data_IF_540105487280
#
_entry.id   IF_540105487280
#
_cell.length_a   1.000
_cell.length_b   1.000
_cell.length_c   1.000
_cell.angle_alpha   90.00
_cell.angle_beta   90.00
_cell.angle_gamma   90.00
#
_symmetry.space_group_name_H-M   'P 1'
#
loop_
_entity.id
_entity.type
_entity.pdbx_description
1 polymer ?
#
# COMPACT_ATOMS: atom_id res chain seq x y z
N UNK A 1 12.31 25.74 8.80
CA UNK A 1 10.47 24.90 8.33
C UNK A 1 9.63 25.64 9.08
N UNK A 2 9.11 25.19 10.14
CA UNK A 2 8.30 25.46 10.67
C UNK A 2 7.72 27.26 10.47
N UNK A 3 9.17 28.12 11.19
CA UNK A 3 8.69 29.31 11.33
C UNK A 3 8.21 29.87 9.47
N UNK A 4 9.13 29.39 8.65
CA UNK A 4 8.66 29.29 7.38
C UNK A 4 6.95 29.56 7.08
N UNK A 5 6.52 28.18 7.63
CA UNK A 5 4.76 28.18 7.54
C UNK A 5 3.93 28.84 8.05
N UNK A 6 4.65 29.33 9.35
CA UNK A 6 3.87 30.35 10.50
C UNK A 6 3.69 31.56 9.90
N UNK A 7 4.88 32.20 9.43
CA UNK A 7 5.00 33.38 8.77
C UNK A 7 4.32 33.74 7.26
N UNK A 8 4.19 32.69 6.64
CA UNK A 8 3.29 32.70 5.82
C UNK A 8 1.83 32.25 5.33
N UNK A 9 1.44 31.81 6.19
CA UNK A 9 -0.17 30.84 6.81
C UNK A 9 -0.86 30.98 8.00
N UNK A 10 -0.25 31.39 9.25
CA UNK A 10 -0.34 31.21 10.22
C UNK A 10 0.10 30.56 11.38
N UNK A 11 0.26 31.57 12.58
CA UNK A 11 1.10 31.19 13.63
C UNK A 11 1.01 29.93 14.58
N UNK A 12 -0.42 29.39 14.38
CA UNK A 12 -1.10 28.06 14.86
C UNK A 12 -0.46 26.71 14.39
N UNK A 13 0.25 26.90 13.19
CA UNK A 13 1.04 26.04 12.66
C UNK A 13 1.71 25.14 13.57
N UNK A 14 1.26 23.84 13.54
CA UNK A 14 2.65 22.72 14.31
C UNK A 14 3.52 22.35 13.21
N UNK A 15 4.60 21.25 14.09
CA UNK A 15 5.30 20.64 13.23
C UNK A 15 4.94 19.23 13.26
N UNK A 16 3.78 18.59 13.70
CA UNK A 16 3.11 17.70 13.05
C UNK A 16 1.96 17.89 11.98
N UNK A 17 1.90 19.32 11.93
CA UNK A 17 0.77 19.35 10.47
C UNK A 17 2.31 19.66 9.50
N UNK A 18 3.06 20.72 9.67
CA UNK A 18 4.43 20.08 8.40
C UNK A 18 4.64 18.74 7.71
N UNK A 19 4.76 17.87 8.87
CA UNK A 19 5.02 16.71 8.81
C UNK A 19 3.96 15.70 7.74
N UNK A 20 2.47 16.22 8.18
CA UNK A 20 1.72 15.67 6.86
C UNK A 20 1.13 16.34 6.21
N UNK A 21 1.78 17.63 6.41
CA UNK A 21 1.57 18.48 4.61
C UNK A 21 2.32 18.01 3.82
N UNK A 22 3.80 17.51 4.13
CA UNK A 22 5.06 17.01 3.39
C UNK A 22 4.25 15.60 2.86
N UNK A 23 3.55 14.88 3.57
CA UNK A 23 3.05 13.45 3.38
C UNK A 23 1.94 13.80 2.35
N UNK A 24 0.78 14.51 2.53
CA UNK A 24 -0.05 14.72 1.89
C UNK A 24 0.99 15.10 0.11
N UNK A 25 1.26 16.13 0.44
CA UNK A 25 1.71 16.82 -0.85
C UNK A 25 2.51 15.74 -1.49
N UNK A 26 3.46 14.73 -1.44
CA UNK A 26 4.38 14.00 -1.80
C UNK A 26 3.70 12.98 -2.13
N UNK A 27 2.25 12.74 -2.26
CA UNK A 27 1.37 11.92 -3.15
C UNK A 27 0.28 12.87 -3.86
N UNK A 28 0.72 13.78 -4.05
CA UNK A 28 -0.16 14.91 -5.15
C UNK A 28 0.69 14.59 -6.63
N UNK A 29 -0.50 13.64 -7.24
CA UNK A 29 0.27 13.61 -8.55
C UNK A 29 0.77 15.04 -9.28
N UNK A 30 -0.01 16.11 -9.44
CA UNK A 30 0.71 17.52 -10.15
C UNK A 30 2.12 17.96 -9.29
N UNK A 31 2.37 17.15 -8.07
CA UNK A 31 3.49 17.93 -7.22
C UNK A 31 4.64 16.67 -8.11
N UNK A 32 4.34 15.48 -7.97
CA UNK A 32 4.73 14.43 -8.78
C UNK A 32 5.53 14.77 -10.90
N UNK A 33 4.52 15.03 -10.68
CA UNK A 33 4.48 15.27 -12.57
C UNK A 33 5.45 16.65 -12.56
N UNK A 34 5.43 17.50 -11.95
CA UNK A 34 5.72 18.76 -12.11
C UNK A 34 7.79 18.64 -11.76
N UNK A 35 7.88 17.77 -10.71
CA UNK A 35 9.42 17.94 -10.28
C UNK A 35 9.53 16.42 -10.66
N UNK A 36 8.83 15.46 -11.51
CA UNK A 36 9.97 14.46 -11.98
C UNK A 36 11.24 14.20 -11.97
N UNK A 37 11.52 14.69 -13.12
CA UNK A 37 13.31 14.95 -13.26
C UNK A 37 14.08 15.00 -11.93
N UNK A 38 13.56 16.03 -10.85
CA UNK A 38 14.66 16.47 -9.67
C UNK A 38 14.60 15.16 -9.17
N UNK A 39 13.17 14.68 -8.44
CA UNK A 39 12.97 13.47 -7.81
C UNK A 39 13.72 12.13 -8.21
N UNK A 40 14.13 11.69 -9.41
CA UNK A 40 15.03 10.73 -9.60
C UNK A 40 16.43 11.34 -9.37
N UNK A 41 16.67 12.68 -8.62
CA UNK A 41 18.22 12.72 -9.03
C UNK A 41 18.21 13.14 -7.55
N UNK A 42 17.30 13.92 -7.02
CA UNK A 42 17.62 14.57 -5.56
C UNK A 42 16.83 14.59 -4.65
N UNK A 43 16.84 14.86 -3.46
CA UNK A 43 16.19 14.87 -2.04
C UNK A 43 14.77 15.57 -2.89
N UNK A 44 13.66 15.34 -2.36
CA UNK A 44 12.39 16.24 -2.71
C UNK A 44 12.61 17.56 -2.05
N UNK A 45 12.14 18.67 -2.89
CA UNK A 45 12.09 20.48 -1.89
C UNK A 45 10.83 20.23 -1.98
N UNK A 46 10.37 20.91 -0.66
CA UNK A 46 8.80 21.14 -0.35
C UNK A 46 8.90 22.35 -0.47
N UNK A 47 7.84 23.14 -1.51
CA UNK A 47 7.08 24.29 -1.53
C UNK A 47 6.24 24.28 -0.60
N UNK A 48 5.89 25.51 -0.24
CA UNK A 48 4.94 26.34 0.83
C UNK A 48 3.75 26.07 -0.04
N UNK A 49 2.49 26.09 0.53
CA UNK A 49 1.14 25.73 -0.18
C UNK A 49 1.38 27.57 -0.14
N UNK A 50 0.35 27.70 -1.85
CA UNK A 50 -0.23 29.22 -2.12
C UNK A 50 -1.05 29.47 -1.45
N UNK A 51 -1.93 28.93 -0.56
CA UNK A 51 -2.98 29.25 0.17
C UNK A 51 -2.62 28.33 2.21
N UNK A 52 -3.66 29.20 2.68
CA UNK A 52 -3.82 28.37 3.86
C UNK A 52 -4.39 27.23 3.66
N UNK A 53 -5.76 27.19 3.20
CA UNK A 53 -6.43 26.57 2.70
C UNK A 53 -5.96 24.73 1.82
N UNK A 54 -5.16 24.95 0.93
CA UNK A 54 -4.45 24.13 0.59
C UNK A 54 -3.58 23.37 1.39
N UNK A 55 -2.56 24.38 2.24
CA UNK A 55 -2.05 23.95 3.26
C UNK A 55 -2.95 22.80 4.18
N UNK A 56 -3.83 23.43 4.34
CA UNK A 56 -5.08 22.51 5.58
C UNK A 56 -5.23 21.35 4.68
N UNK A 57 -5.94 21.79 3.55
CA UNK A 57 -6.04 20.12 2.78
C UNK A 57 -4.80 19.11 2.80
N UNK A 58 -3.78 19.53 2.45
CA UNK A 58 -3.00 18.45 2.20
C UNK A 58 -2.14 17.95 3.78
N UNK A 59 -2.25 18.87 4.62
CA UNK A 59 -2.64 18.56 5.70
C UNK A 59 -3.49 17.16 6.15
N UNK A 60 -5.10 17.54 5.98
CA UNK A 60 -5.77 16.68 6.23
C UNK A 60 -5.38 15.26 5.93
N UNK A 61 -5.37 15.21 4.37
CA UNK A 61 -5.08 14.01 3.62
C UNK A 61 -3.93 13.66 3.81
N UNK A 62 -2.54 14.36 4.44
CA UNK A 62 -1.59 13.34 4.65
C UNK A 62 -1.69 12.95 6.07
N UNK A 63 -2.18 13.41 6.43
CA UNK A 63 -2.75 12.31 8.59
C UNK A 63 -3.23 11.09 8.00
N UNK A 64 -4.52 11.24 7.60
CA UNK A 64 -5.35 10.55 6.94
C UNK A 64 -4.66 9.45 6.06
N UNK A 65 -3.85 9.40 5.17
CA UNK A 65 -3.05 8.47 4.28
C UNK A 65 -2.29 8.20 5.43
N UNK A 66 -1.43 8.53 6.34
CA UNK A 66 -0.60 8.52 7.42
C UNK A 66 -1.21 7.25 8.49
N UNK A 67 -1.93 7.58 8.45
CA UNK A 67 -3.01 6.49 9.56
C UNK A 67 -3.22 5.29 9.03
N UNK A 68 -3.41 5.29 7.79
CA UNK A 68 -4.18 4.63 6.81
C UNK A 68 -2.79 3.32 6.44
N UNK A 69 -1.85 3.57 5.93
CA UNK A 69 -0.33 3.47 6.10
C UNK A 69 -0.08 2.44 7.09
N UNK A 70 0.46 3.45 8.57
CA UNK A 70 0.59 3.09 9.53
C UNK A 70 -0.62 1.51 10.34
N UNK A 71 -1.48 2.06 9.59
CA UNK A 71 -2.61 0.72 10.26
C UNK A 71 -2.78 -0.05 8.74
N UNK A 72 -1.88 -0.92 7.72
CA UNK A 72 -2.24 -1.41 6.98
C UNK A 72 -2.84 -2.86 7.41
N UNK A 73 -1.76 -3.96 7.99
CA UNK A 73 -2.08 -5.16 8.84
C UNK A 73 -3.10 -5.02 9.32
N UNK A 74 -4.44 -4.06 9.77
CA UNK A 74 -5.28 -3.72 11.12
C UNK A 74 -6.59 -3.46 10.04
N UNK A 75 -6.39 -2.81 8.84
CA UNK A 75 -7.27 -2.34 7.78
C UNK A 75 -8.90 -3.25 7.72
N UNK A 76 -10.31 -2.73 7.33
CA UNK A 76 -10.73 -4.06 6.85
C UNK A 76 -10.56 -4.89 5.91
N UNK A 77 -10.72 -5.55 5.94
CA UNK A 77 -10.26 -6.32 4.95
C UNK A 77 -11.38 -6.14 3.54
N UNK A 78 -10.82 -5.90 2.58
CA UNK A 78 -11.68 -5.46 1.49
C UNK A 78 -12.71 -7.28 0.87
N UNK A 79 -13.61 -6.97 0.18
CA UNK A 79 -14.78 -8.04 0.47
C UNK A 79 -14.08 -8.65 -0.95
N UNK A 80 -13.50 -9.48 -1.33
CA UNK A 80 -12.65 -10.06 -2.23
C UNK A 80 -13.58 -11.64 -1.96
N UNK A 81 -13.91 -11.98 -2.98
CA UNK A 81 -14.48 -13.61 -2.95
C UNK A 81 -13.21 -14.60 -2.75
N UNK A 82 -13.63 -15.55 -2.60
CA UNK A 82 -12.99 -16.54 -1.72
C UNK A 82 -12.86 -17.96 -2.85
N UNK A 83 -12.10 -18.27 -3.64
CA UNK A 83 -12.70 -19.63 -4.95
C UNK A 83 -11.81 -20.70 -4.92
N UNK A 84 -12.43 -21.53 -4.14
CA UNK A 84 -12.06 -22.76 -3.55
C UNK A 84 -11.94 -23.73 -4.71
N UNK A 85 -10.78 -24.64 -4.58
CA UNK A 85 -11.02 -25.97 -5.62
C UNK A 85 -10.48 -27.16 -3.98
N UNK A 86 -11.51 -28.28 -4.46
CA UNK A 86 -11.54 -29.47 -3.77
C UNK A 86 -12.43 -28.90 -2.59
N UNK A 87 -12.45 -30.14 -1.83
CA UNK A 87 -13.65 -30.56 -0.78
C UNK A 87 -12.37 -29.86 0.20
N UNK A 88 -12.38 -28.30 0.58
CA UNK A 88 -12.10 -27.90 1.70
C UNK A 88 -12.86 -26.70 2.59
N UNK A 89 -12.58 -26.40 3.90
CA UNK A 89 -13.63 -25.79 4.67
C UNK A 89 -12.82 -24.37 4.51
N UNK A 90 -12.00 -23.47 3.99
CA UNK A 90 -11.16 -22.16 3.39
C UNK A 90 -10.70 -21.87 4.40
N UNK A 91 -10.33 -23.17 5.75
CA UNK A 91 -9.38 -22.67 6.67
C UNK A 91 -8.20 -24.05 6.87
N UNK A 92 -8.49 -25.02 6.16
CA UNK A 92 -7.26 -25.88 6.37
C UNK A 92 -5.94 -25.00 6.22
N UNK A 93 -4.94 -25.91 7.12
CA UNK A 93 -3.57 -24.46 7.83
C UNK A 93 -2.93 -24.99 6.23
N UNK A 94 -3.10 -26.26 5.50
CA UNK A 94 -2.01 -26.69 4.63
C UNK A 94 -3.05 -25.93 3.02
N UNK A 95 -3.98 -26.11 3.01
CA UNK A 95 -4.31 -25.57 1.94
C UNK A 95 -4.35 -24.30 1.73
N UNK A 96 -4.03 -23.04 2.81
CA UNK A 96 -3.76 -21.96 3.33
C UNK A 96 -2.24 -21.39 3.02
N UNK A 97 -1.46 -22.79 2.76
CA UNK A 97 0.00 -22.46 2.94
C UNK A 97 0.51 -21.70 1.10
N UNK A 98 1.43 -20.53 1.36
CA UNK A 98 1.61 -19.97 0.22
C UNK A 98 2.98 -20.66 -0.38
N UNK A 99 3.33 -20.30 -1.45
CA UNK A 99 4.70 -21.00 -2.22
C UNK A 99 4.86 -19.67 -3.25
N UNK A 100 3.97 -19.60 -3.98
CA UNK A 100 4.36 -18.11 -5.20
C UNK A 100 2.98 -18.22 -5.94
N UNK A 101 2.69 -17.00 -5.48
CA UNK A 101 1.41 -16.51 -5.67
C UNK A 101 1.65 -15.63 -7.28
N UNK A 102 0.61 -15.08 -8.12
CA UNK A 102 0.47 -14.81 -9.48
C UNK A 102 -1.02 -13.72 -9.36
N UNK A 103 -0.97 -13.02 -10.19
CA UNK A 103 -2.45 -12.76 -10.95
C UNK A 103 -2.12 -13.55 -11.78
N UNK A 104 -4.05 -13.61 -12.18
CA UNK A 104 -4.43 -14.47 -13.09
C UNK A 104 -3.43 -14.66 -14.75
N UNK A 105 -3.15 -13.35 -15.32
CA UNK A 105 -2.31 -13.40 -16.42
C UNK A 105 -1.47 -12.17 -16.45
N UNK A 106 -1.03 -12.26 -16.86
CA UNK A 106 0.28 -10.23 -17.62
C UNK A 106 -0.82 -9.22 -17.73
N UNK A 107 -2.31 -9.73 -18.43
CA UNK A 107 -2.60 -8.57 -18.58
C UNK A 107 -4.42 -8.48 -18.08
N UNK A 108 -4.89 -9.73 -16.91
CA UNK A 108 -5.86 -9.83 -16.12
C UNK A 108 -5.44 -9.48 -14.99
N UNK A 109 -5.79 -8.78 -14.09
CA UNK A 109 -5.18 -8.72 -12.49
C UNK A 109 -6.75 -8.47 -11.45
N UNK A 110 -7.48 -9.03 -12.48
CA UNK A 110 -8.70 -9.04 -11.44
C UNK A 110 -8.66 -9.90 -10.46
N UNK A 111 -8.08 -10.95 -10.57
CA UNK A 111 -7.54 -12.54 -9.70
C UNK A 111 -6.43 -12.58 -9.39
N UNK A 112 -6.36 -12.95 -8.18
CA UNK A 112 -4.82 -13.38 -7.75
C UNK A 112 -5.05 -14.89 -7.21
N UNK A 113 -4.46 -15.63 -7.94
CA UNK A 113 -4.16 -17.49 -7.87
C UNK A 113 -2.92 -16.92 -6.29
N UNK A 114 -3.60 -17.74 -5.28
CA UNK A 114 -2.74 -17.50 -4.40
C UNK A 114 -1.85 -18.72 -4.03
N UNK A 115 -3.29 -19.92 -4.69
CA UNK A 115 -1.77 -21.09 -4.65
C UNK A 115 -3.12 -21.76 -5.21
N UNK A 116 -2.72 -23.77 -5.25
CA UNK A 116 -3.43 -24.38 -6.17
C UNK A 116 -4.33 -24.63 -5.59
N UNK A 117 -5.51 -24.07 -4.08
CA UNK A 117 -6.61 -24.11 -3.80
C UNK A 117 -7.10 -23.01 -3.75
N UNK A 118 -6.47 -22.46 -3.56
CA UNK A 118 -6.95 -20.61 -3.13
C UNK A 118 -6.82 -19.92 -4.33
N UNK A 119 -7.80 -18.67 -5.04
CA UNK A 119 -8.02 -17.59 -5.65
C UNK A 119 -8.52 -16.73 -5.05
N UNK A 120 -8.33 -15.78 -5.20
CA UNK A 120 -8.58 -14.28 -4.35
C UNK A 120 -9.42 -13.20 -5.84
N UNK A 121 -10.76 -13.27 -6.25
CA UNK A 121 -11.39 -12.78 -7.20
C UNK A 121 -11.82 -11.10 -6.21
N UNK A 122 -12.64 -10.38 -7.82
CA UNK A 122 -13.07 -9.62 -7.68
C UNK A 122 -11.77 -7.94 -7.36
N UNK A 123 -11.20 -8.26 -7.40
CA UNK A 123 -10.24 -6.93 -7.04
C UNK A 123 -10.04 -5.71 -8.07
N UNK A 124 -10.05 -4.44 -7.90
CA UNK A 124 -10.69 -3.34 -8.50
C UNK A 124 -9.70 -2.87 -9.23
N UNK A 125 -9.67 -2.40 -10.30
CA UNK A 125 -8.66 -1.62 -10.82
C UNK A 125 -7.64 -0.57 -10.33
N UNK A 126 -8.96 -0.08 -9.59
CA UNK A 126 -7.88 0.89 -8.39
C UNK A 126 -6.90 0.52 -7.71
N UNK A 127 -7.08 -0.38 -7.37
CA UNK A 127 -6.17 -1.17 -6.18
C UNK A 127 -4.99 -1.17 -6.94
N UNK A 128 -4.56 -1.84 -8.82
CA UNK A 128 -3.11 -1.21 -8.76
C UNK A 128 -2.73 -0.01 -9.16
N UNK A 129 -3.90 0.98 -9.30
CA UNK A 129 -3.33 2.52 -9.20
C UNK A 129 -2.10 3.16 -8.19
N UNK A 130 -2.36 2.55 -7.12
CA UNK A 130 -1.04 2.49 -5.80
C UNK A 130 0.04 1.78 -5.95
N UNK A 131 1.23 2.89 -6.23
CA UNK A 131 2.53 2.58 -6.80
C UNK A 131 3.72 3.07 -5.38
N UNK A 132 4.21 1.78 -5.39
CA UNK A 132 5.48 1.90 -4.41
C UNK A 132 6.43 1.83 -5.18
N UNK A 133 6.89 3.15 -5.72
CA UNK A 133 8.29 2.69 -6.75
C UNK A 133 7.78 2.25 -7.82
N UNK A 134 8.45 0.94 -8.56
CA UNK A 134 8.18 0.48 -9.76
C UNK A 134 6.96 -0.71 -9.29
N UNK A 135 6.05 -1.18 -8.60
CA UNK A 135 5.64 -2.11 -8.19
C UNK A 135 4.14 -1.37 -7.59
N UNK A 136 3.07 -2.07 -7.73
CA UNK A 136 1.81 -1.64 -7.14
C UNK A 136 1.97 -2.41 -5.37
N UNK A 137 1.33 -2.07 -4.50
CA UNK A 137 1.57 -2.43 -3.17
C UNK A 137 1.11 -3.78 -3.26
N UNK A 138 -0.02 -4.66 -4.01
CA UNK A 138 -0.51 -6.23 -4.19
C UNK A 138 1.11 -6.78 -4.94
N UNK A 139 1.77 -6.27 -6.04
CA UNK A 139 3.00 -6.53 -6.87
C UNK A 139 3.90 -6.59 -5.49
N UNK A 140 3.91 -6.34 -4.77
CA UNK A 140 4.58 -6.22 -3.55
C UNK A 140 4.71 -7.43 -2.67
N UNK A 141 3.54 -7.29 -2.23
CA UNK A 141 3.02 -8.64 -1.78
C UNK A 141 3.67 -9.97 -2.33
N UNK A 142 2.87 -10.00 -3.05
CA UNK A 142 3.43 -11.21 -4.33
C UNK A 142 5.30 -11.48 -4.72
N UNK A 143 5.32 -10.17 -4.22
CA UNK A 143 7.14 -10.54 -5.02
C UNK A 143 7.58 -10.94 -3.47
N UNK A 144 7.12 -10.43 -2.18
CA UNK A 144 7.69 -10.58 -1.14
C UNK A 144 7.35 -11.97 0.09
N UNK A 145 5.97 -12.26 -0.22
CA UNK A 145 5.17 -13.00 0.66
C UNK A 145 5.04 -14.58 -0.85
N UNK A 146 6.49 -14.97 -1.22
CA UNK A 146 6.48 -16.30 -1.60
C UNK A 146 7.68 -17.33 -0.96
N UNK A 147 8.12 -18.80 -0.89
CA UNK A 147 9.13 -19.56 -0.04
C UNK A 147 10.33 -19.28 -1.42
N UNK A 148 11.07 -18.43 -0.73
CA UNK A 148 12.58 -18.71 -1.53
C UNK A 148 13.51 -18.74 -1.26
N UNK A 149 14.85 -19.77 -1.56
CA UNK A 149 15.92 -20.01 -0.95
C UNK A 149 16.91 -19.08 -1.08
N UNK A 150 17.90 -18.46 -0.47
CA UNK A 150 18.62 -17.31 -0.50
C UNK A 150 19.67 -17.58 -1.71
N UNK A 151 19.29 -17.08 -2.38
CA UNK A 151 20.54 -16.94 -4.66
C UNK A 151 21.71 -17.09 -4.01
N UNK A 152 22.68 -16.49 -2.70
CA UNK A 152 23.72 -16.17 -2.42
C UNK A 152 24.61 -17.52 -1.69
N UNK A 153 23.72 -18.55 -2.05
CA UNK A 153 24.66 -19.65 -1.21
C UNK A 153 24.27 -20.15 -0.03
N UNK A 154 23.69 -18.89 0.93
CA UNK A 154 23.80 -19.50 2.55
C UNK A 154 22.37 -20.33 2.84
N UNK A 155 21.80 -21.30 2.18
CA UNK A 155 21.15 -21.85 2.23
C UNK A 155 19.51 -22.11 2.89
N UNK A 156 19.39 -20.46 3.10
CA UNK A 156 18.65 -19.81 4.24
C UNK A 156 17.48 -19.93 3.23
N UNK A 157 16.16 -20.74 3.84
CA UNK A 157 14.79 -20.91 3.38
C UNK A 157 13.68 -19.49 4.16
N UNK A 158 13.58 -18.19 3.14
CA UNK A 158 12.29 -17.79 3.75
C UNK A 158 11.53 -18.34 3.57
N UNK A 159 10.61 -18.54 4.23
CA UNK A 159 9.07 -18.69 3.81
C UNK A 159 8.41 -18.15 5.12
N UNK A 160 7.53 -17.38 3.99
CA UNK A 160 6.44 -16.70 5.00
C UNK A 160 5.20 -17.57 5.75
N UNK A 161 5.27 -18.73 5.30
CA UNK A 161 4.15 -19.29 6.09
C UNK A 161 4.70 -19.80 7.83
N UNK A 162 5.68 -19.89 7.87
CA UNK A 162 6.66 -20.26 9.15
C UNK A 162 5.93 -19.08 10.44
N UNK A 163 5.86 -17.59 9.56
CA UNK A 163 5.30 -16.67 10.24
C UNK A 163 4.05 -16.82 10.74
N UNK A 164 3.27 -17.42 9.48
CA UNK A 164 1.64 -17.44 10.13
C UNK A 164 1.61 -18.79 11.04
N UNK A 165 2.64 -19.78 11.26
CA UNK A 165 2.50 -20.63 11.80
C UNK A 165 3.10 -20.07 13.50
N UNK A 166 3.36 -19.34 13.67
CA UNK A 166 4.37 -18.87 14.95
C UNK A 166 2.96 -18.28 15.28
N UNK A 167 2.47 -17.34 14.48
CA UNK A 167 1.34 -16.57 15.38
C UNK A 167 -0.02 -17.23 14.89
N UNK A 168 -0.32 -18.52 15.11
CA UNK A 168 -1.15 -19.26 15.17
C UNK A 168 -2.29 -19.22 14.54
N UNK A 169 -2.01 -18.29 13.26
CA UNK A 169 -2.90 -17.36 12.10
C UNK A 169 -2.94 -17.84 10.73
N UNK A 170 -3.26 -19.20 9.97
CA UNK A 170 -3.17 -19.60 8.96
C UNK A 170 -3.62 -18.90 7.96
N UNK A 171 -4.55 -18.21 7.98
CA UNK A 171 -4.85 -17.00 7.05
C UNK A 171 -4.19 -15.52 6.86
N UNK A 172 -3.35 -15.43 8.03
CA UNK A 172 -2.58 -14.07 7.56
C UNK A 172 -2.46 -13.17 6.47
N UNK A 173 -1.48 -14.40 5.46
CA UNK A 173 -1.39 -13.86 4.52
C UNK A 173 -2.49 -13.29 3.60
N UNK A 174 -3.58 -14.32 3.47
CA UNK A 174 -4.97 -14.00 2.62
C UNK A 174 -5.19 -12.82 3.42
N UNK A 175 -5.52 -12.83 4.48
CA UNK A 175 -6.50 -11.30 5.26
C UNK A 175 -5.28 -10.01 4.80
N UNK A 176 -4.15 -10.44 5.07
CA UNK A 176 -3.30 -9.12 4.47
C UNK A 176 -3.54 -8.35 3.03
N UNK A 177 -4.00 -9.77 2.18
CA UNK A 177 -3.85 -9.29 0.48
C UNK A 177 -5.13 -8.46 0.90
N UNK A 178 -6.17 -8.94 1.38
CA UNK A 178 -7.58 -7.95 1.43
C UNK A 178 -7.40 -6.82 1.98
N UNK A 179 -6.75 -6.52 2.47
CA UNK A 179 -6.52 -5.28 3.89
C UNK A 179 -5.96 -4.17 2.84
N UNK A 180 -4.60 -5.06 2.18
CA UNK A 180 -3.79 -4.17 1.17
C UNK A 180 -4.36 -3.61 0.05
N UNK A 181 -5.72 -4.31 -0.69
CA UNK A 181 -6.49 -3.72 -1.58
C UNK A 181 -7.46 -2.57 -0.78
N UNK A 182 -7.97 -2.81 -0.04
CA UNK A 182 -8.64 -1.81 0.66
C UNK A 182 -7.90 -0.64 1.05
N UNK A 183 -6.61 -0.63 1.11
CA UNK A 183 -5.65 0.26 1.60
C UNK A 183 -5.19 0.73 0.46
N UNK A 184 -5.18 0.13 -0.74
CA UNK A 184 -4.84 0.28 -2.05
C UNK A 184 -5.60 1.70 -2.74
N UNK A 185 -7.18 0.93 -2.35
CA UNK A 185 -8.42 1.72 -2.90
C UNK A 185 -8.55 3.05 -2.71
N UNK A 186 -8.23 2.96 -0.75
CA UNK A 186 -8.18 4.20 -0.27
C UNK A 186 -7.50 5.50 -0.50
N UNK A 187 -6.73 4.89 -0.32
CA UNK A 187 -5.31 5.53 -0.68
C UNK A 187 -5.43 6.47 -1.70
N UNK A 188 -5.88 5.77 -2.99
CA UNK A 188 -6.27 6.47 -4.35
C UNK A 188 -7.69 7.07 -4.12
N UNK A 189 -8.59 6.88 -3.42
CA UNK A 189 -9.77 7.98 -2.77
C UNK A 189 -9.19 9.27 -2.19
N UNK A 190 -8.67 8.97 -1.55
CA UNK A 190 -7.98 10.18 -0.84
C UNK A 190 -6.79 11.12 -1.79
N UNK A 191 -6.38 10.36 -2.82
CA UNK A 191 -5.32 10.72 -3.24
C UNK A 191 -6.16 11.77 -4.49
N UNK A 192 -7.08 11.26 -5.03
CA UNK A 192 -8.08 11.39 -6.07
C UNK A 192 -9.21 13.24 -5.72
N UNK A 193 -9.14 13.21 -4.64
CA UNK A 193 -9.41 14.29 -3.76
C UNK A 193 -8.64 15.64 -3.43
N UNK A 194 -7.27 15.65 -3.45
CA UNK A 194 -6.18 16.40 -3.47
C UNK A 194 -6.40 17.49 -4.40
N UNK A 195 -6.12 18.61 -3.36
CA UNK A 195 -5.72 19.80 -4.59
C UNK A 195 -4.95 19.83 -5.56
N UNK A 196 -5.50 20.67 -6.64
CA UNK A 196 -4.61 20.38 -8.09
C UNK A 196 -3.98 21.33 -7.68
N UNK A 197 -2.64 21.20 -8.17
CA UNK A 197 -2.01 22.48 -7.47
C UNK A 197 -0.79 22.00 -8.94
#
# INVERSE_FOLDING_TARGET
MLATYRAALGDDITTDDVFYYVYGLLHSPGYRTRFAADLRKMLPRIPTAATRDDFDAFTHAGRTLSDLHRGYETATPYPLEESWTGTLDGNDREALRVNKMRFKSKTDHSALIYNTHLSLTGIPDAAHRYRLGARSALEWIIDRYQVKTDSRGSGIINDPNTWCDEQLNARYIVDLIKRVVTVSVTTMEIVDGLPSN
#
